data_IF_450759103318
#
_entry.id   IF_450759103318
#
_cell.length_a   1.000
_cell.length_b   1.000
_cell.length_c   1.000
_cell.angle_alpha   90.00
_cell.angle_beta   90.00
_cell.angle_gamma   90.00
#
_symmetry.space_group_name_H-M   'P 1'
#
loop_
_entity.id
_entity.type
_entity.pdbx_description
1 polymer ?
#
# COMPACT_ATOMS: atom_id res chain seq x y z
N UNK A 1 -14.21 6.15 -21.41
CA UNK A 1 -13.35 6.86 -20.52
C UNK A 1 -14.28 7.82 -19.62
N UNK A 2 -13.37 7.64 -18.47
CA UNK A 2 -14.03 8.12 -17.01
C UNK A 2 -13.97 9.89 -17.35
N UNK A 3 -15.11 10.44 -17.14
CA UNK A 3 -15.25 11.96 -17.02
C UNK A 3 -14.49 12.42 -15.79
N UNK A 4 -13.77 13.71 -15.65
CA UNK A 4 -12.88 14.11 -15.08
C UNK A 4 -13.35 14.66 -13.76
N UNK A 5 -14.60 14.94 -13.27
CA UNK A 5 -15.67 14.83 -11.93
C UNK A 5 -15.45 13.57 -11.70
N UNK A 6 -15.87 12.32 -12.22
CA UNK A 6 -16.27 11.38 -11.96
C UNK A 6 -14.45 10.88 -10.98
N UNK A 7 -13.41 11.14 -12.11
CA UNK A 7 -12.62 10.35 -11.40
C UNK A 7 -11.77 11.37 -10.08
N UNK A 8 -12.13 12.71 -10.16
CA UNK A 8 -11.81 13.03 -8.74
C UNK A 8 -12.36 12.28 -7.61
N UNK A 9 -13.33 11.99 -7.96
CA UNK A 9 -14.48 11.66 -6.75
C UNK A 9 -13.78 10.02 -6.54
N UNK A 10 -12.97 9.18 -7.32
CA UNK A 10 -12.96 7.85 -7.05
C UNK A 10 -11.51 8.23 -6.64
N UNK A 11 -10.57 9.38 -6.95
CA UNK A 11 -9.21 9.70 -6.31
C UNK A 11 -9.69 10.00 -5.23
N UNK A 12 -10.52 10.76 -4.31
CA UNK A 12 -10.64 11.25 -3.03
C UNK A 12 -11.28 10.39 -1.93
N UNK A 13 -11.75 9.28 -3.02
CA UNK A 13 -12.24 8.00 -1.83
C UNK A 13 -11.12 7.08 -1.92
N UNK A 14 -10.34 6.84 -2.83
CA UNK A 14 -8.98 5.94 -2.76
C UNK A 14 -8.01 6.52 -1.59
N UNK A 15 -8.09 8.09 -1.51
CA UNK A 15 -7.47 8.59 -0.57
C UNK A 15 -7.80 8.39 0.98
N UNK A 16 -9.32 8.72 1.36
CA UNK A 16 -9.80 8.53 2.49
C UNK A 16 -9.69 7.11 2.90
N UNK A 17 -9.96 6.34 2.14
CA UNK A 17 -9.81 4.43 2.19
C UNK A 17 -8.09 4.27 2.66
N UNK A 18 -7.17 4.86 2.11
CA UNK A 18 -5.56 4.47 2.36
C UNK A 18 -5.28 4.57 3.57
N UNK A 19 -5.63 6.63 3.30
CA UNK A 19 -4.80 7.18 4.93
C UNK A 19 -6.56 7.04 6.36
N UNK A 20 -7.23 6.19 5.61
CA UNK A 20 -7.78 6.07 6.89
C UNK A 20 -7.65 4.25 7.18
N UNK A 21 -6.67 3.20 6.38
CA UNK A 21 -6.71 2.25 6.53
C UNK A 21 -4.94 2.06 7.26
N UNK A 22 -4.39 3.69 7.17
CA UNK A 22 -3.00 3.75 7.60
C UNK A 22 -3.11 3.98 8.92
N UNK A 23 -4.50 5.13 9.40
CA UNK A 23 -4.57 5.34 10.60
C UNK A 23 -5.27 3.97 11.87
N UNK A 24 -6.19 3.21 10.99
CA UNK A 24 -6.46 1.82 11.62
C UNK A 24 -4.78 1.03 11.79
N UNK A 25 -4.00 1.06 11.14
CA UNK A 25 -2.99 -0.14 11.03
C UNK A 25 -2.37 0.52 12.71
N UNK A 26 -1.88 1.94 12.34
CA UNK A 26 -1.48 2.65 13.50
C UNK A 26 -2.02 2.35 15.01
N UNK A 27 -3.08 2.81 14.87
CA UNK A 27 -3.82 2.30 16.27
C UNK A 27 -3.87 0.71 16.47
N UNK A 28 -3.92 -0.06 15.48
CA UNK A 28 -3.70 -1.46 15.79
C UNK A 28 -2.17 -1.83 16.48
N UNK A 29 -1.36 -1.14 15.96
CA UNK A 29 0.07 -1.34 16.43
C UNK A 29 0.49 -0.79 18.03
N UNK A 30 -0.24 0.33 17.75
CA UNK A 30 -0.42 1.15 19.46
C UNK A 30 -1.22 -0.03 20.39
N UNK A 31 -2.01 -0.63 20.13
CA UNK A 31 -2.89 -1.37 21.03
C UNK A 31 -2.38 -2.79 21.16
N UNK A 32 -1.31 -2.95 20.25
CA UNK A 32 -0.87 -4.98 20.29
C UNK A 32 0.80 -4.69 21.43
N UNK A 33 1.42 -3.41 21.29
CA UNK A 33 2.03 -2.85 22.30
C UNK A 33 1.97 -2.33 23.72
N UNK A 34 0.56 -2.04 23.46
CA UNK A 34 -0.11 -1.61 25.26
C UNK A 34 -0.50 -2.82 25.73
N UNK A 35 -0.95 -3.67 25.40
CA UNK A 35 -1.33 -5.14 25.49
C UNK A 35 0.00 -5.70 26.21
N UNK A 36 1.44 -5.18 26.04
CA UNK A 36 2.57 -6.25 25.84
C UNK A 36 2.90 -7.23 25.50
N UNK A 37 2.19 -7.46 24.10
CA UNK A 37 2.12 -8.42 22.96
C UNK A 37 4.04 -7.92 22.62
N UNK A 38 4.65 -8.88 22.35
CA UNK A 38 6.12 -9.37 21.82
C UNK A 38 6.05 -8.37 19.84
N UNK A 39 6.83 -7.25 19.87
CA UNK A 39 6.78 -7.33 18.37
C UNK A 39 7.32 -7.88 17.44
N UNK A 40 8.28 -9.02 18.03
CA UNK A 40 8.41 -10.40 16.90
C UNK A 40 6.76 -10.96 16.19
N UNK A 41 5.82 -10.92 17.30
CA UNK A 41 4.61 -11.54 16.56
C UNK A 41 3.76 -10.65 15.43
N UNK A 42 3.71 -9.40 15.68
CA UNK A 42 3.47 -8.36 14.92
C UNK A 42 4.00 -8.24 12.98
N UNK A 43 5.65 -8.23 13.59
CA UNK A 43 6.57 -8.74 12.42
C UNK A 43 6.04 -9.59 11.51
N UNK A 44 5.94 -10.90 12.29
CA UNK A 44 5.43 -12.00 11.36
C UNK A 44 3.86 -11.71 10.40
N UNK A 45 3.23 -11.08 11.26
CA UNK A 45 1.61 -10.83 10.79
C UNK A 45 1.77 -9.92 9.93
N UNK A 46 2.56 -8.87 9.60
CA UNK A 46 2.76 -7.90 8.59
C UNK A 46 3.48 -8.45 7.53
N UNK A 47 4.24 -9.36 7.88
CA UNK A 47 5.08 -10.19 6.82
C UNK A 47 4.30 -11.10 5.98
N UNK A 48 3.13 -11.85 6.68
CA UNK A 48 2.26 -12.52 6.34
C UNK A 48 1.23 -11.88 5.29
N UNK A 49 0.74 -10.50 5.62
CA UNK A 49 -0.16 -9.77 5.20
C UNK A 49 0.63 -9.37 3.77
N UNK A 50 2.32 -9.04 4.13
CA UNK A 50 2.65 -8.54 2.56
C UNK A 50 3.03 -10.12 1.78
N UNK A 51 3.00 -11.35 2.13
CA UNK A 51 2.97 -12.42 0.89
C UNK A 51 1.47 -12.33 0.79
N UNK A 52 0.61 -11.96 1.30
CA UNK A 52 -0.64 -12.11 0.88
C UNK A 52 -1.43 -11.14 -0.18
N UNK A 53 -0.93 -10.32 0.10
CA UNK A 53 -0.70 -8.96 -1.12
C UNK A 53 -0.12 -9.23 -2.46
N UNK A 54 1.61 -9.95 -2.43
CA UNK A 54 2.02 -10.08 -3.20
C UNK A 54 1.58 -11.20 -4.40
N UNK A 55 0.92 -12.09 -3.63
CA UNK A 55 0.39 -13.15 -3.79
C UNK A 55 -1.11 -13.26 -4.97
N UNK A 56 -1.54 -11.97 -3.98
CA UNK A 56 -2.61 -11.55 -4.85
C UNK A 56 -2.36 -10.60 -6.16
N UNK A 57 -1.13 -10.04 -5.98
CA UNK A 57 -0.66 -9.37 -7.12
C UNK A 57 -0.12 -10.35 -8.30
N UNK A 58 -0.09 -11.30 -7.99
CA UNK A 58 0.73 -13.07 -8.83
C UNK A 58 -0.39 -13.05 -9.61
N UNK A 59 -1.56 -13.18 -8.85
CA UNK A 59 -3.10 -13.83 -9.32
C UNK A 59 -3.06 -12.58 -10.51
N UNK A 60 -3.39 -11.93 -9.81
CA UNK A 60 -3.82 -10.38 -11.04
C UNK A 60 -2.80 -10.24 -12.20
N UNK A 61 -1.76 -10.47 -12.06
CA UNK A 61 -0.68 -10.74 -12.91
C UNK A 61 -1.01 -11.69 -13.85
N UNK A 62 -1.57 -12.65 -13.50
CA UNK A 62 -1.67 -14.11 -14.21
C UNK A 62 -3.03 -14.04 -14.83
N UNK A 63 -4.11 -13.82 -14.39
CA UNK A 63 -5.52 -13.96 -14.98
C UNK A 63 -6.07 -12.54 -15.02
N UNK A 64 -4.71 -11.11 -15.09
CA UNK A 64 -5.73 -10.03 -15.87
C UNK A 64 -6.71 -9.76 -15.00
N UNK A 65 -7.21 -10.48 -13.85
CA UNK A 65 -8.30 -9.73 -13.17
C UNK A 65 -8.40 -8.66 -12.14
N UNK A 66 -8.80 -7.96 -12.15
CA UNK A 66 -8.42 -6.72 -10.92
C UNK A 66 -9.51 -7.41 -9.52
N UNK A 67 -8.98 -8.08 -8.79
CA UNK A 67 -9.78 -8.33 -7.33
C UNK A 67 -9.67 -6.96 -6.33
N UNK A 68 -10.63 -5.75 -6.55
CA UNK A 68 -10.76 -4.88 -6.07
C UNK A 68 -11.88 -4.24 -6.13
N UNK A 69 -12.35 -3.47 -4.74
CA UNK A 69 -13.82 -2.80 -5.09
C UNK A 69 -14.61 -2.24 -6.40
N UNK A 70 -15.66 -2.31 -7.06
CA UNK A 70 -16.02 -1.51 -8.23
C UNK A 70 -15.22 0.02 -9.13
N UNK A 71 -15.09 0.61 -7.54
CA UNK A 71 -14.40 2.10 -7.64
C UNK A 71 -13.37 2.08 -8.01
N UNK A 72 -12.27 0.99 -7.16
CA UNK A 72 -10.76 0.60 -7.24
C UNK A 72 -10.54 -0.08 -8.75
N UNK A 73 -11.74 -0.96 -9.63
CA UNK A 73 -11.10 -1.44 -10.66
C UNK A 73 -11.85 -0.55 -11.89
N UNK A 74 -12.45 0.55 -11.56
CA UNK A 74 -12.71 1.35 -12.61
C UNK A 74 -11.18 2.32 -12.51
N UNK A 75 -10.97 2.67 -11.38
CA UNK A 75 -9.38 3.56 -11.39
C UNK A 75 -8.25 2.76 -11.86
N UNK A 76 -8.32 1.46 -11.79
CA UNK A 76 -7.04 0.65 -12.35
C UNK A 76 -6.92 0.57 -13.82
N UNK A 77 -8.76 0.70 -14.30
CA UNK A 77 -8.65 0.44 -15.85
C UNK A 77 -8.28 1.64 -16.42
N UNK A 78 -8.80 2.66 -15.68
CA UNK A 78 -8.29 4.35 -16.33
C UNK A 78 -6.56 4.04 -16.18
N UNK A 79 -5.78 3.94 -15.22
CA UNK A 79 -4.58 3.85 -15.43
C UNK A 79 -4.01 3.01 -16.14
N UNK A 80 -4.18 1.43 -16.60
CA UNK A 80 -3.64 1.11 -17.38
C UNK A 80 -3.96 1.46 -19.15
N UNK A 81 -5.15 1.95 -19.05
CA UNK A 81 -5.54 2.77 -20.47
C UNK A 81 -4.45 3.87 -20.40
N UNK A 82 -4.30 4.79 -19.78
CA UNK A 82 -3.16 5.79 -20.03
C UNK A 82 -1.83 5.46 -19.82
N UNK A 83 -1.43 4.65 -19.12
CA UNK A 83 -0.29 4.00 -18.62
C UNK A 83 0.28 3.26 -20.48
N UNK A 84 -0.59 2.84 -20.81
CA UNK A 84 -0.77 1.17 -21.77
C UNK A 84 -0.15 0.08 -20.83
N UNK A 85 -0.29 -1.04 -21.23
CA UNK A 85 -0.34 -2.87 -21.03
C UNK A 85 0.56 -2.69 -20.91
N UNK A 86 1.85 -2.41 -21.41
CA UNK A 86 3.53 -3.17 -21.41
C UNK A 86 3.75 -2.03 -19.62
N UNK A 87 3.92 -0.90 -19.73
CA UNK A 87 4.70 -0.16 -18.57
C UNK A 87 3.42 -0.79 -17.20
N UNK A 88 2.13 -0.70 -17.28
CA UNK A 88 1.10 -1.10 -16.33
C UNK A 88 1.73 -2.54 -15.40
N UNK A 89 2.39 -3.33 -16.62
CA UNK A 89 2.42 -4.88 -16.21
C UNK A 89 3.84 -4.84 -15.86
N UNK A 90 4.94 -3.85 -15.79
CA UNK A 90 5.88 -3.74 -15.61
C UNK A 90 6.09 -3.33 -13.98
N UNK A 91 5.34 -1.96 -13.56
CA UNK A 91 4.99 -1.56 -12.62
C UNK A 91 4.51 -2.64 -11.55
N UNK A 92 3.67 -3.36 -11.92
CA UNK A 92 3.01 -4.48 -11.22
C UNK A 92 4.05 -5.40 -10.80
N UNK A 93 5.00 -5.85 -12.10
CA UNK A 93 6.09 -6.48 -11.58
C UNK A 93 6.71 -6.25 -10.43
N UNK A 94 7.38 -5.25 -10.88
CA UNK A 94 8.07 -4.12 -9.77
C UNK A 94 7.41 -3.89 -8.31
N UNK A 95 6.58 -3.53 -8.27
CA UNK A 95 5.56 -3.84 -6.90
C UNK A 95 5.58 -4.99 -6.22
N UNK A 96 5.05 -6.02 -6.74
CA UNK A 96 5.20 -7.50 -6.43
C UNK A 96 6.56 -7.82 -6.11
N UNK A 97 7.54 -7.34 -6.89
CA UNK A 97 8.97 -8.45 -6.22
C UNK A 97 9.15 -7.31 -5.19
N UNK A 98 8.87 -6.24 -4.61
CA UNK A 98 9.25 -5.13 -3.39
C UNK A 98 8.52 -5.57 -2.82
N UNK A 99 7.01 -5.66 -2.71
CA UNK A 99 6.75 -6.61 -1.47
C UNK A 99 6.64 -7.44 -1.16
N UNK A 100 7.66 -9.03 -2.32
CA UNK A 100 8.31 -9.92 -1.56
C UNK A 100 9.47 -9.61 -0.98
N UNK A 101 10.45 -8.99 -1.05
CA UNK A 101 12.23 -8.25 -0.55
C UNK A 101 11.41 -8.26 0.70
N UNK A 102 10.02 -6.69 0.90
CA UNK A 102 9.40 -6.91 2.49
C UNK A 102 9.10 -7.79 3.25
N UNK A 103 8.15 -8.80 2.91
CA UNK A 103 7.63 -9.94 3.21
C UNK A 103 9.11 -10.70 3.98
N UNK A 104 9.77 -10.98 2.80
CA UNK A 104 11.37 -11.90 3.48
C UNK A 104 11.96 -11.22 4.28
N UNK A 105 12.27 -10.17 4.12
CA UNK A 105 13.67 -9.30 4.73
C UNK A 105 12.60 -8.89 6.25
N UNK A 106 11.30 -8.98 6.52
CA UNK A 106 10.27 -8.91 7.64
C UNK A 106 10.71 -10.20 8.48
N UNK A 107 10.31 -11.35 7.38
CA UNK A 107 10.44 -12.81 8.04
C UNK A 107 12.34 -13.17 8.96
N UNK A 108 12.85 -13.16 8.03
CA UNK A 108 14.55 -12.89 8.35
C UNK A 108 14.28 -12.19 9.59
N UNK A 109 14.09 -11.00 9.66
CA UNK A 109 14.33 -10.07 11.29
C UNK A 109 13.66 -10.62 12.36
N UNK A 110 12.65 -11.02 11.90
CA UNK A 110 11.16 -11.79 13.12
C UNK A 110 12.65 -12.80 13.55
N UNK A 111 12.89 -13.87 12.76
CA UNK A 111 13.96 -14.84 13.36
C UNK A 111 14.89 -14.91 13.79
N UNK A 112 15.60 -13.48 13.36
CA UNK A 112 17.09 -13.54 14.05
C UNK A 112 17.31 -12.67 14.89
N UNK A 113 16.36 -11.66 14.79
CA UNK A 113 16.44 -10.62 15.77
C UNK A 113 16.03 -10.62 17.04
N UNK A 114 16.09 -10.92 18.04
CA UNK A 114 15.34 -10.52 19.18
C UNK A 114 14.78 -8.67 19.36
N UNK A 115 13.72 -8.32 19.31
CA UNK A 115 13.16 -7.22 19.89
C UNK A 115 12.94 -7.25 20.86
N UNK A 116 13.25 -6.27 21.59
CA UNK A 116 13.16 -6.38 23.22
C UNK A 116 11.71 -5.71 23.14
N UNK A 117 10.83 -5.66 24.36
CA UNK A 117 9.88 -4.95 24.65
C UNK A 117 10.39 -3.51 24.31
N UNK A 118 9.65 -2.35 23.77
CA UNK A 118 10.03 -1.03 24.30
C UNK A 118 10.00 -1.15 25.75
N UNK A 119 10.64 -0.62 26.37
CA UNK A 119 10.67 -0.17 28.04
C UNK A 119 9.94 1.01 28.39
N UNK A 120 9.47 1.62 27.13
CA UNK A 120 8.29 3.02 27.74
C UNK A 120 7.17 2.53 27.85
N UNK A 121 7.24 3.56 28.90
CA UNK A 121 5.61 3.60 29.11
C UNK A 121 4.46 4.51 28.09
N UNK A 122 5.50 5.35 27.28
CA UNK A 122 4.99 5.93 26.07
C UNK A 122 4.82 4.68 25.07
N UNK A 123 3.99 4.27 24.26
CA UNK A 123 3.91 3.38 23.30
C UNK A 123 4.88 4.49 21.90
N UNK A 124 4.51 3.61 20.47
CA UNK A 124 5.34 4.29 19.25
C UNK A 124 5.69 5.61 19.67
N UNK A 125 6.72 6.31 19.09
CA UNK A 125 7.06 7.65 18.78
C UNK A 125 6.46 8.41 17.90
N UNK A 126 5.52 9.53 18.11
CA UNK A 126 4.90 9.89 17.11
C UNK A 126 5.06 9.96 15.55
N UNK A 127 6.77 11.09 15.80
CA UNK A 127 7.30 11.28 14.62
C UNK A 127 7.61 9.79 13.70
N UNK A 128 7.69 8.64 14.24
CA UNK A 128 7.62 7.59 13.10
C UNK A 128 6.44 7.37 12.34
N UNK A 129 5.00 7.60 12.69
CA UNK A 129 4.07 7.41 12.27
C UNK A 129 3.66 8.71 11.23
N UNK A 130 4.50 10.04 11.40
CA UNK A 130 4.11 11.12 11.01
C UNK A 130 4.95 10.85 9.48
N UNK A 131 6.32 10.68 9.75
CA UNK A 131 7.10 10.04 8.43
C UNK A 131 6.57 8.90 7.58
N UNK A 132 5.96 7.96 8.60
CA UNK A 132 5.51 7.00 7.48
C UNK A 132 4.33 7.55 6.67
N UNK A 133 3.34 8.80 7.54
CA UNK A 133 2.26 9.22 6.95
C UNK A 133 2.81 10.25 5.71
N UNK A 134 3.68 10.83 5.88
CA UNK A 134 4.11 12.08 4.91
C UNK A 134 4.00 10.74 3.59
N UNK A 135 5.38 9.94 3.83
CA UNK A 135 5.99 8.90 2.76
C UNK A 135 4.66 8.32 1.74
N UNK A 136 3.71 7.63 2.21
CA UNK A 136 2.50 7.42 2.30
C UNK A 136 2.22 8.18 1.41
N UNK A 137 1.55 9.12 1.02
CA UNK A 137 0.76 10.63 1.13
C UNK A 137 1.68 11.01 -0.28
N UNK A 138 3.04 11.24 -0.34
CA UNK A 138 3.45 11.88 -0.72
C UNK A 138 3.90 11.34 -2.10
N UNK A 139 3.83 9.55 -1.75
CA UNK A 139 4.12 8.41 -3.19
C UNK A 139 3.06 8.56 -3.75
N UNK A 140 2.15 8.19 -2.89
CA UNK A 140 0.72 8.26 -3.43
C UNK A 140 0.08 9.37 -4.65
N UNK A 141 0.50 10.68 -4.25
CA UNK A 141 0.40 11.91 -4.89
C UNK A 141 1.03 12.19 -5.80
N UNK A 142 2.38 11.78 -5.92
CA UNK A 142 3.16 11.90 -7.14
C UNK A 142 2.96 10.75 -8.36
N UNK A 143 2.57 9.41 -7.75
CA UNK A 143 1.72 8.50 -8.75
C UNK A 143 0.68 9.42 -9.90
N UNK A 144 -0.30 9.57 -8.97
CA UNK A 144 -1.76 9.90 -9.30
C UNK A 144 -1.37 11.32 -10.47
N UNK A 145 -0.53 12.54 -9.65
CA UNK A 145 -0.26 13.54 -10.94
C UNK A 145 0.36 13.02 -12.14
N UNK A 146 0.93 11.96 -11.77
CA UNK A 146 1.73 11.53 -12.94
C UNK A 146 0.74 11.16 -14.12
N UNK A 147 0.21 9.70 -13.32
CA UNK A 147 -1.01 9.73 -14.59
C UNK A 147 -1.56 10.62 -15.07
N UNK A 148 -2.77 11.22 -14.08
CA UNK A 148 -3.43 12.09 -14.46
C UNK A 148 -3.24 13.25 -15.44
N UNK A 149 -2.01 13.86 -15.47
CA UNK A 149 -1.20 14.29 -16.67
C UNK A 149 -0.86 13.58 -17.62
N UNK A 150 -0.32 12.48 -17.58
CA UNK A 150 -0.87 11.75 -18.81
C UNK A 150 -2.15 11.28 -19.82
N UNK A 151 -2.84 11.32 -18.83
CA UNK A 151 -4.34 11.31 -19.73
C UNK A 151 -4.47 12.37 -20.15
N UNK A 152 -4.47 13.50 -19.50
CA UNK A 152 -5.07 14.92 -20.28
C UNK A 152 -4.09 15.11 -21.65
N UNK A 153 -2.56 14.56 -21.68
CA UNK A 153 -1.93 14.86 -22.99
C UNK A 153 -2.67 14.03 -23.94
N UNK A 154 -3.59 12.70 -23.84
CA UNK A 154 -3.86 12.15 -24.50
C UNK A 154 -5.27 12.63 -25.40
N UNK A 155 -5.92 13.38 -24.14
CA UNK A 155 -7.28 13.97 -24.70
C UNK A 155 -7.49 15.55 -25.26
N UNK A 156 -6.36 16.04 -25.53
CA UNK A 156 -5.89 17.05 -26.49
C UNK A 156 -5.16 16.87 -27.45
#
# INVERSE_FOLDING_TARGET
MIEKEELRKLRLKQFILLNGTVILVFLGMDFYIAQGFPPKGMIWIFGFLFLMIGALGLYQMKTGEILATKDSQKLVKYEREVMGEKTWKRQQKVGVIIIFILAVTGFVAAAVIDFPLPHTERGMDPASYIGAFIGINLGTGIRSYRIDKKGAEKLG
#
